data_IF_976626808410
#
_entry.id   IF_976626808410
#
_cell.length_a   1.000
_cell.length_b   1.000
_cell.length_c   1.000
_cell.angle_alpha   90.00
_cell.angle_beta   90.00
_cell.angle_gamma   90.00
#
_symmetry.space_group_name_H-M   'P 1'
#
loop_
_entity.id
_entity.type
_entity.pdbx_description
1 polymer ?
#
# COMPACT_ATOMS: atom_id res chain seq x y z
N UNK A 1 24.27 16.39 -63.34
CA UNK A 1 23.80 15.28 -63.07
C UNK A 1 24.95 14.67 -61.24
N UNK A 2 26.19 15.16 -61.82
CA UNK A 2 27.40 14.62 -60.39
C UNK A 2 27.07 15.23 -59.07
N UNK A 3 26.42 16.60 -59.30
CA UNK A 3 26.10 17.82 -58.17
C UNK A 3 24.99 17.24 -57.56
N UNK A 4 24.37 16.49 -58.16
CA UNK A 4 23.14 16.01 -57.29
C UNK A 4 22.87 14.66 -56.50
N UNK A 5 24.16 13.89 -57.04
CA UNK A 5 23.99 12.54 -56.59
C UNK A 5 25.03 13.00 -54.80
N UNK A 6 25.84 13.76 -55.44
CA UNK A 6 26.61 14.44 -54.17
C UNK A 6 25.74 15.11 -52.90
N UNK A 7 24.51 15.57 -52.90
CA UNK A 7 23.66 16.16 -51.65
C UNK A 7 23.01 15.11 -52.00
N UNK A 8 22.66 14.06 -52.39
CA UNK A 8 22.27 12.83 -52.08
C UNK A 8 22.43 12.17 -50.94
N UNK A 9 23.56 11.78 -51.39
CA UNK A 9 24.41 10.84 -50.30
C UNK A 9 24.99 11.40 -48.85
N UNK A 10 24.94 13.04 -49.19
CA UNK A 10 25.06 13.58 -47.52
C UNK A 10 23.77 13.42 -46.80
N UNK A 11 23.15 13.71 -47.51
CA UNK A 11 21.54 13.33 -46.82
C UNK A 11 21.36 11.98 -46.65
N UNK A 12 22.00 11.06 -47.41
CA UNK A 12 21.61 9.98 -46.79
C UNK A 12 22.54 9.04 -45.59
N UNK A 13 23.45 10.39 -45.82
CA UNK A 13 24.75 9.74 -44.53
C UNK A 13 24.00 10.38 -43.31
N UNK A 14 23.09 11.69 -43.29
CA UNK A 14 22.73 12.19 -42.24
C UNK A 14 21.46 11.57 -41.84
N UNK A 15 20.81 9.99 -42.16
CA UNK A 15 19.76 9.96 -42.08
C UNK A 15 19.80 8.99 -41.11
N UNK A 16 21.11 8.25 -40.65
CA UNK A 16 21.24 7.68 -39.49
C UNK A 16 21.51 8.61 -38.37
N UNK A 17 20.93 9.19 -37.93
CA UNK A 17 20.57 9.34 -36.34
C UNK A 17 19.94 8.62 -35.87
N UNK A 18 20.86 8.01 -34.88
CA UNK A 18 20.05 6.81 -33.88
C UNK A 18 19.31 7.61 -33.06
N UNK A 19 17.98 7.82 -32.84
CA UNK A 19 16.89 8.25 -32.19
C UNK A 19 16.94 7.52 -31.72
N UNK A 20 17.98 7.49 -30.09
CA UNK A 20 17.54 7.20 -29.05
C UNK A 20 16.81 7.91 -27.82
N UNK A 21 15.41 7.14 -27.61
CA UNK A 21 14.74 7.90 -26.24
C UNK A 21 15.46 7.75 -25.26
N UNK A 22 15.16 8.37 -24.87
CA UNK A 22 15.84 8.85 -23.00
C UNK A 22 14.88 8.63 -22.08
N UNK A 23 15.11 7.86 -20.90
CA UNK A 23 13.97 7.48 -20.15
C UNK A 23 14.96 7.94 -18.31
N UNK A 24 14.42 9.13 -18.10
CA UNK A 24 14.70 8.87 -16.62
C UNK A 24 14.17 7.95 -15.73
N UNK A 25 14.71 7.02 -15.12
CA UNK A 25 14.80 6.49 -13.54
C UNK A 25 14.84 7.22 -12.30
N UNK A 26 13.64 7.14 -11.18
CA UNK A 26 12.37 7.32 -11.86
C UNK A 26 11.79 8.54 -11.35
N UNK A 27 11.57 8.96 -12.48
CA UNK A 27 10.25 10.19 -12.66
C UNK A 27 8.65 9.90 -12.74
N UNK A 28 8.19 10.00 -12.12
CA UNK A 28 6.66 10.89 -12.52
C UNK A 28 6.15 9.94 -14.12
N UNK A 29 6.17 8.88 -14.05
CA UNK A 29 5.89 8.12 -15.64
C UNK A 29 4.82 9.06 -16.48
N UNK A 30 4.44 9.02 -17.61
CA UNK A 30 3.87 9.77 -18.87
C UNK A 30 1.96 10.06 -17.86
N UNK A 31 1.88 8.57 -17.25
CA UNK A 31 0.68 8.57 -17.02
C UNK A 31 0.60 9.26 -15.53
N UNK A 32 1.61 9.95 -14.67
CA UNK A 32 1.41 10.54 -13.88
C UNK A 32 1.78 9.72 -12.53
N UNK A 33 1.88 8.23 -12.39
CA UNK A 33 1.94 7.29 -11.22
C UNK A 33 2.62 7.49 -10.66
N UNK A 34 2.56 7.83 -9.15
CA UNK A 34 3.44 7.84 -8.37
C UNK A 34 4.90 6.60 -8.07
N UNK A 35 5.37 6.72 -8.76
CA UNK A 35 6.61 5.12 -8.74
C UNK A 35 7.51 6.28 -7.84
N UNK A 36 8.34 5.25 -6.70
CA UNK A 36 9.40 5.74 -5.91
C UNK A 36 10.76 5.98 -6.88
N UNK A 37 11.83 6.33 -5.91
CA UNK A 37 12.52 6.88 -6.84
C UNK A 37 13.80 5.13 -7.24
N UNK A 38 13.05 4.47 -6.75
CA UNK A 38 13.75 2.22 -7.39
C UNK A 38 12.61 2.08 -8.17
N UNK A 39 11.61 2.94 -8.81
CA UNK A 39 10.33 2.13 -9.71
C UNK A 39 9.77 1.17 -9.28
N UNK A 40 9.32 1.57 -8.34
CA UNK A 40 8.10 0.57 -7.45
C UNK A 40 6.95 1.35 -7.32
N UNK A 41 5.92 0.82 -7.89
CA UNK A 41 4.52 1.01 -7.36
C UNK A 41 3.59 0.27 -6.93
N UNK A 42 2.76 0.93 -5.59
CA UNK A 42 2.35 0.05 -5.00
C UNK A 42 0.49 0.32 -5.28
N UNK A 43 -0.38 -0.84 -5.51
CA UNK A 43 -1.68 -1.10 -6.03
C UNK A 43 -2.27 -1.80 -4.98
N UNK A 44 -3.55 -1.33 -4.67
CA UNK A 44 -4.25 -2.12 -3.33
C UNK A 44 -5.62 -2.45 -3.78
N UNK A 45 -5.73 -3.47 -4.32
CA UNK A 45 -7.22 -4.22 -4.71
C UNK A 45 -7.73 -4.98 -3.06
N UNK A 46 -8.97 -4.52 -3.02
CA UNK A 46 -10.18 -5.63 -2.16
C UNK A 46 -11.32 -5.93 -2.54
N UNK A 47 -11.51 -7.60 -1.84
CA UNK A 47 -12.89 -7.60 -2.45
C UNK A 47 -13.84 -8.30 -0.42
N UNK A 48 -14.59 -7.33 -0.31
CA UNK A 48 -15.18 -8.09 0.67
C UNK A 48 -16.18 -8.46 0.78
N UNK A 49 -16.87 -9.07 1.27
CA UNK A 49 -17.98 -9.68 2.05
C UNK A 49 -18.70 -9.11 2.76
N UNK A 50 -19.63 -8.00 3.07
CA UNK A 50 -20.07 -7.16 4.41
C UNK A 50 -21.51 -7.73 4.38
N UNK A 51 -21.89 -8.10 5.93
CA UNK A 51 -23.37 -8.41 6.48
C UNK A 51 -23.59 -7.15 6.89
N UNK A 52 -24.35 -6.52 6.58
CA UNK A 52 -24.90 -5.46 7.38
C UNK A 52 -26.90 -5.67 7.50
N UNK A 53 -26.84 -5.04 8.61
CA UNK A 53 -28.50 -4.82 8.99
C UNK A 53 -29.21 -3.67 9.05
N UNK A 54 -30.37 -3.63 8.62
CA UNK A 54 -30.80 -2.21 9.12
C UNK A 54 -31.95 -2.81 10.85
N UNK A 55 -32.15 -2.09 11.41
CA UNK A 55 -32.55 -2.24 12.50
C UNK A 55 -33.68 -1.15 13.34
N UNK A 56 -34.10 -0.43 12.40
CA UNK A 56 -34.88 0.32 12.33
C UNK A 56 -36.35 -0.30 11.47
N UNK A 57 -37.86 0.02 11.90
CA UNK A 57 -38.90 0.01 11.22
C UNK A 57 -39.00 0.88 10.01
N UNK A 58 -38.30 0.85 9.49
CA UNK A 58 -37.85 1.86 7.86
C UNK A 58 -36.98 1.75 7.48
N UNK A 59 -36.69 1.37 6.08
CA UNK A 59 -35.67 1.63 4.68
C UNK A 59 -34.78 2.30 5.46
N UNK A 60 -33.64 2.27 4.60
CA UNK A 60 -32.80 3.18 4.84
C UNK A 60 -31.95 3.15 3.36
N UNK A 61 -31.02 4.00 3.26
CA UNK A 61 -30.69 4.04 1.50
C UNK A 61 -28.88 4.03 2.29
N UNK A 62 -28.17 3.21 1.64
CA UNK A 62 -26.58 2.89 1.99
C UNK A 62 -25.89 3.63 0.89
N UNK A 63 -25.31 4.91 1.27
CA UNK A 63 -24.41 5.40 0.35
C UNK A 63 -23.54 4.88 -0.09
N UNK A 64 -22.48 4.44 -1.20
CA UNK A 64 -21.59 3.73 -1.26
C UNK A 64 -20.58 4.84 -2.26
N UNK A 65 -19.55 4.69 -1.62
CA UNK A 65 -18.36 5.17 -2.07
C UNK A 65 -18.18 5.01 -3.38
N UNK A 66 -18.01 5.99 -4.29
CA UNK A 66 -17.90 5.64 -6.41
C UNK A 66 -16.89 5.14 -6.58
N UNK A 67 -15.41 5.04 -5.39
CA UNK A 67 -14.69 4.10 -6.08
C UNK A 67 -14.39 2.51 -5.59
N UNK A 68 -15.42 2.21 -4.76
CA UNK A 68 -16.10 0.67 -4.70
C UNK A 68 -17.20 0.31 -5.84
N UNK A 69 -17.07 -0.94 -6.07
CA UNK A 69 -18.24 -1.55 -6.42
C UNK A 69 -18.59 -2.17 -5.73
N UNK A 70 -19.78 -2.71 -6.16
CA UNK A 70 -20.85 -3.80 -4.87
C UNK A 70 -22.02 -3.93 -5.49
N UNK A 71 -22.18 -5.04 -4.56
CA UNK A 71 -23.36 -6.19 -5.52
C UNK A 71 -23.89 -6.67 -4.34
N UNK A 72 -25.27 -6.53 -4.16
CA UNK A 72 -25.86 -6.92 -2.75
C UNK A 72 -26.54 -8.05 -3.35
N UNK A 73 -26.37 -9.03 -2.52
CA UNK A 73 -27.15 -10.89 -2.38
C UNK A 73 -28.56 -10.52 -1.95
N UNK A 74 -29.23 -10.70 -3.38
CA UNK A 74 -30.31 -10.71 -3.74
C UNK A 74 -31.04 -11.72 -4.12
N UNK A 75 -32.22 -12.38 -3.75
CA UNK A 75 -32.88 -13.24 -4.94
C UNK A 75 -33.28 -13.07 -6.27
N UNK A 76 -33.04 -11.59 -6.59
CA UNK A 76 -32.96 -10.99 -8.08
C UNK A 76 -32.17 -10.94 -8.86
N UNK A 77 -30.71 -10.59 -7.81
CA UNK A 77 -29.06 -10.53 -8.15
C UNK A 77 -29.07 -9.55 -9.51
N UNK A 78 -30.09 -8.58 -9.05
CA UNK A 78 -30.10 -7.34 -9.93
C UNK A 78 -29.96 -6.47 -9.36
N UNK A 79 -28.59 -6.16 -8.10
CA UNK A 79 -28.27 -4.63 -7.55
C UNK A 79 -27.12 -4.89 -7.39
N UNK A 80 -26.49 -4.52 -8.40
CA UNK A 80 -24.98 -4.02 -8.50
C UNK A 80 -24.93 -2.81 -9.24
N UNK A 81 -23.59 -2.53 -8.79
CA UNK A 81 -22.75 -1.40 -9.87
C UNK A 81 -21.24 -1.73 -10.09
N UNK A 82 -21.20 -2.13 -11.26
CA UNK A 82 -19.55 -1.80 -11.37
C UNK A 82 -18.76 -0.57 -12.36
N UNK A 83 -17.32 -0.21 -11.52
CA UNK A 83 -17.09 0.62 -12.23
C UNK A 83 -15.66 0.41 -13.53
N UNK A 84 -15.67 1.32 -14.05
CA UNK A 84 -14.54 1.08 -15.03
C UNK A 84 -13.75 2.64 -15.67
N UNK A 85 -12.32 2.71 -15.36
CA UNK A 85 -11.46 3.63 -15.65
C UNK A 85 -10.90 3.98 -16.90
N UNK A 86 -11.17 5.49 -17.65
CA UNK A 86 -10.73 5.64 -19.04
C UNK A 86 -9.77 6.95 -18.65
N UNK A 87 -8.76 6.72 -19.14
CA UNK A 87 -8.36 7.87 -18.70
C UNK A 87 -8.17 8.15 -17.26
N UNK A 88 -8.20 9.38 -16.32
CA UNK A 88 -8.18 9.42 -15.23
C UNK A 88 -9.72 9.71 -14.78
N UNK A 89 -11.10 9.00 -15.60
CA UNK A 89 -12.07 9.60 -15.38
C UNK A 89 -12.85 8.27 -14.90
N UNK A 90 -13.64 7.81 -13.58
CA UNK A 90 -13.87 7.30 -13.04
C UNK A 90 -15.36 6.57 -13.54
N UNK A 91 -16.15 5.90 -14.66
CA UNK A 91 -17.27 5.60 -14.97
C UNK A 91 -18.11 4.78 -14.09
N UNK A 92 -19.71 4.72 -14.02
CA UNK A 92 -20.05 3.95 -12.68
C UNK A 92 -21.46 3.33 -14.04
N UNK A 93 -21.92 2.13 -13.84
CA UNK A 93 -22.26 1.12 -14.32
C UNK A 93 -23.33 0.77 -13.55
N UNK A 94 -24.31 1.21 -12.60
CA UNK A 94 -25.54 0.74 -12.00
C UNK A 94 -26.11 -0.30 -12.98
N UNK A 95 -26.64 -1.60 -12.19
CA UNK A 95 -27.85 -1.98 -12.67
C UNK A 95 -29.29 -1.85 -13.47
N UNK A 96 -29.59 -1.31 -12.42
CA UNK A 96 -30.93 -0.51 -12.06
C UNK A 96 -30.94 0.80 -11.11
N UNK A 97 -30.97 1.87 -12.30
CA UNK A 97 -30.65 3.15 -11.76
C UNK A 97 -31.98 3.22 -10.54
N UNK A 98 -33.42 3.01 -10.76
CA UNK A 98 -34.36 2.87 -9.90
C UNK A 98 -33.77 2.20 -8.23
N UNK A 99 -32.92 1.27 -8.22
CA UNK A 99 -33.01 1.11 -7.05
C UNK A 99 -31.37 1.40 -6.61
N UNK A 100 -30.38 1.19 -7.53
CA UNK A 100 -28.75 2.09 -7.06
C UNK A 100 -28.56 3.04 -6.53
N UNK A 101 -29.73 3.48 -7.04
CA UNK A 101 -29.48 5.13 -7.02
C UNK A 101 -30.66 6.47 -6.11
N UNK A 102 -30.24 7.05 -5.60
CA UNK A 102 -31.12 8.03 -5.19
C UNK A 102 -30.70 9.35 -4.70
N UNK A 103 -31.30 10.66 -5.52
CA UNK A 103 -30.44 12.00 -5.50
C UNK A 103 -29.27 12.21 -5.90
N UNK A 104 -28.80 11.08 -6.90
CA UNK A 104 -27.86 11.33 -7.80
C UNK A 104 -26.76 10.62 -7.16
N UNK A 105 -26.60 10.17 -5.73
CA UNK A 105 -25.90 9.01 -4.99
C UNK A 105 -26.01 8.00 -5.31
N UNK A 106 -25.39 7.07 -5.35
CA UNK A 106 -25.38 5.63 -6.24
C UNK A 106 -25.31 5.16 -4.24
N UNK A 107 -25.98 3.87 -4.30
CA UNK A 107 -25.51 2.89 -3.52
C UNK A 107 -26.98 1.71 -3.27
N UNK A 108 -27.58 1.84 -2.19
CA UNK A 108 -28.92 0.17 -2.12
C UNK A 108 -29.42 0.92 -1.15
N UNK A 109 -30.78 0.44 -1.35
CA UNK A 109 -31.59 -0.15 0.02
C UNK A 109 -31.40 -1.37 1.05
N UNK A 110 -31.70 -0.98 2.38
CA UNK A 110 -31.87 -2.00 3.42
C UNK A 110 -33.10 -1.89 3.95
N UNK A 111 -34.20 -2.69 3.85
CA UNK A 111 -35.62 -2.71 4.28
C UNK A 111 -35.86 -2.80 5.99
N UNK A 112 -36.71 -2.54 6.36
CA UNK A 112 -37.03 -2.57 7.70
C UNK A 112 -36.67 -3.75 8.23
N UNK A 113 -35.37 -4.08 9.57
CA UNK A 113 -35.42 -5.48 9.82
C UNK A 113 -34.51 -6.50 9.06
N UNK A 114 -33.96 -5.81 7.79
CA UNK A 114 -33.09 -6.89 7.00
C UNK A 114 -32.17 -6.75 7.28
N UNK A 115 -31.54 -7.99 6.96
CA UNK A 115 -29.98 -8.34 7.12
C UNK A 115 -29.61 -8.75 5.33
N UNK A 116 -28.71 -8.19 4.94
CA UNK A 116 -27.81 -8.49 3.61
C UNK A 116 -26.55 -8.58 3.47
N UNK A 117 -26.15 -9.36 2.54
CA UNK A 117 -24.57 -9.36 2.39
C UNK A 117 -24.39 -8.62 1.42
N UNK A 118 -23.33 -7.91 1.08
CA UNK A 118 -22.97 -6.51 0.43
C UNK A 118 -21.36 -7.27 -0.07
N UNK A 119 -20.94 -7.56 -1.74
CA UNK A 119 -19.96 -7.83 -1.89
C UNK A 119 -19.44 -6.18 -1.88
N UNK A 120 -18.29 -5.86 -1.87
CA UNK A 120 -17.55 -4.36 -1.91
C UNK A 120 -16.46 -4.55 -2.60
N UNK A 121 -16.39 -4.21 -3.51
CA UNK A 121 -14.69 -4.16 -4.53
C UNK A 121 -14.06 -2.88 -4.88
N UNK A 122 -12.93 -3.03 -4.80
CA UNK A 122 -11.84 -2.09 -5.61
C UNK A 122 -11.57 -3.30 -6.60
N UNK A 123 -11.75 -2.76 -7.69
CA UNK A 123 -11.56 -3.73 -8.99
C UNK A 123 -9.71 -3.06 -9.57
N UNK A 124 -8.94 -3.89 -10.40
CA UNK A 124 -7.90 -3.64 -10.47
C UNK A 124 -7.69 -2.39 -11.33
N UNK A 125 -8.85 -2.30 -12.38
CA UNK A 125 -8.92 -0.56 -13.27
C UNK A 125 -9.19 0.48 -12.21
N UNK A 126 -9.41 0.14 -11.04
CA UNK A 126 -9.60 1.47 -9.87
C UNK A 126 -9.15 1.02 -8.59
N UNK A 127 -8.10 0.20 -8.58
CA UNK A 127 -6.96 -0.16 -7.72
C UNK A 127 -6.37 1.25 -7.17
N UNK A 128 -6.48 0.95 -5.51
CA UNK A 128 -6.07 2.12 -4.68
C UNK A 128 -4.41 2.10 -4.73
N UNK A 129 -3.98 3.28 -5.41
CA UNK A 129 -2.55 3.64 -5.70
C UNK A 129 -1.65 4.44 -4.20
N UNK A 130 -0.99 3.01 -3.55
CA UNK A 130 -0.19 3.14 -2.58
C UNK A 130 1.37 3.98 -2.63
N UNK A 131 1.07 5.44 -1.99
CA UNK A 131 2.54 6.20 -1.79
C UNK A 131 3.21 5.11 -1.12
N UNK A 132 4.54 4.70 -2.05
CA UNK A 132 5.90 3.89 -1.96
C UNK A 132 6.65 5.01 -1.24
N UNK A 133 7.55 4.91 0.07
CA UNK A 133 8.68 5.11 0.29
C UNK A 133 10.25 5.65 -0.76
N UNK A 134 10.36 6.46 -0.79
CA UNK A 134 11.93 6.29 -1.31
C UNK A 134 13.37 6.05 -0.74
N UNK A 135 13.67 4.92 -1.14
CA UNK A 135 14.80 4.05 -1.55
C UNK A 135 15.91 5.40 -0.83
N UNK A 136 16.86 5.24 0.58
CA UNK A 136 17.29 5.70 0.87
C UNK A 136 19.25 5.33 0.42
N UNK A 137 20.12 5.69 -1.17
CA UNK A 137 21.30 5.22 -0.98
C UNK A 137 22.78 5.81 -0.53
N UNK A 138 23.29 4.99 0.43
CA UNK A 138 24.64 6.07 0.88
C UNK A 138 25.40 6.44 -0.01
N UNK A 139 25.05 5.67 -1.47
CA UNK A 139 26.07 6.62 -2.94
C UNK A 139 25.45 7.92 -3.37
N UNK A 140 24.37 8.39 -2.50
CA UNK A 140 23.59 8.96 -3.31
C UNK A 140 22.93 8.51 -4.66
N UNK A 141 23.04 9.66 -5.49
CA UNK A 141 22.25 9.36 -7.05
C UNK A 141 23.37 8.98 -8.06
N UNK A 142 24.80 9.22 -7.53
CA UNK A 142 25.86 9.30 -7.97
C UNK A 142 26.42 7.87 -8.07
N UNK A 143 27.14 7.08 -8.99
CA UNK A 143 26.88 5.74 -9.35
C UNK A 143 25.67 4.95 -9.70
N UNK A 144 24.70 5.38 -9.33
CA UNK A 144 23.40 4.78 -10.67
C UNK A 144 22.96 5.52 -11.75
N UNK A 145 21.65 4.29 -12.28
CA UNK A 145 22.04 4.83 -13.61
C UNK A 145 20.25 5.26 -13.35
N UNK A 146 20.71 6.66 -13.71
CA UNK A 146 19.87 7.81 -13.96
C UNK A 146 19.00 8.14 -15.24
N UNK A 147 19.69 7.64 -16.17
CA UNK A 147 19.09 7.74 -17.74
C UNK A 147 19.07 6.27 -18.24
N UNK A 148 17.92 5.70 -19.11
CA UNK A 148 18.13 4.84 -20.15
C UNK A 148 18.24 4.85 -21.52
N UNK A 149 19.31 4.78 -21.91
CA UNK A 149 19.17 5.30 -23.69
C UNK A 149 19.05 4.28 -24.43
N UNK A 150 18.19 4.02 -25.23
CA UNK A 150 17.88 2.97 -26.15
C UNK A 150 18.48 2.81 -27.57
N UNK A 151 19.38 2.27 -28.32
CA UNK A 151 19.75 2.13 -29.55
C UNK A 151 19.77 1.34 -30.30
N UNK A 152 19.12 1.45 -31.62
CA UNK A 152 19.19 0.10 -32.62
C UNK A 152 20.53 -0.02 -33.61
N UNK A 153 21.37 -1.10 -33.04
CA UNK A 153 22.41 -1.17 -33.84
C UNK A 153 22.33 -2.76 -34.27
N UNK A 154 22.47 -2.87 -35.90
CA UNK A 154 22.54 -3.89 -36.72
C UNK A 154 21.05 -4.47 -36.53
N UNK A 155 20.48 -3.76 -36.19
CA UNK A 155 18.85 -4.40 -36.21
C UNK A 155 18.18 -4.95 -34.94
N UNK A 156 19.28 -5.04 -33.60
CA UNK A 156 18.53 -5.92 -32.36
C UNK A 156 18.60 -4.39 -31.20
N UNK A 157 18.30 -4.17 -30.67
CA UNK A 157 18.00 -3.60 -29.70
C UNK A 157 19.20 -3.52 -28.75
N UNK A 158 19.77 -2.33 -28.36
CA UNK A 158 20.58 -2.38 -27.57
C UNK A 158 20.34 -1.23 -26.31
N UNK A 159 20.97 -1.66 -25.04
CA UNK A 159 20.32 -0.57 -24.11
C UNK A 159 22.13 0.01 -23.31
N UNK A 160 21.81 1.75 -22.69
CA UNK A 160 22.66 1.75 -22.03
C UNK A 160 22.41 2.62 -21.23
N UNK A 161 23.06 3.03 -19.81
CA UNK A 161 22.81 3.74 -18.69
C UNK A 161 23.55 5.30 -18.78
N UNK A 162 22.97 5.92 -18.29
CA UNK A 162 23.80 7.29 -18.10
C UNK A 162 24.14 6.98 -16.60
N UNK A 163 25.33 6.79 -16.23
CA UNK A 163 25.50 7.56 -15.33
C UNK A 163 26.84 8.69 -14.68
N UNK A 164 26.58 9.02 -13.73
CA UNK A 164 27.15 10.44 -13.65
C UNK A 164 28.27 9.26 -12.75
N UNK A 165 29.48 9.29 -13.05
CA UNK A 165 30.06 8.92 -12.26
C UNK A 165 31.27 9.92 -11.79
N UNK A 166 31.46 9.40 -10.23
CA UNK A 166 32.71 10.00 -9.36
C UNK A 166 34.44 10.22 -10.12
N UNK A 167 34.90 11.94 -9.94
CA UNK A 167 36.13 11.83 -10.42
C UNK A 167 37.26 10.87 -9.24
N UNK A 168 36.50 10.64 -8.05
CA UNK A 168 37.49 9.95 -7.42
C UNK A 168 37.86 8.09 -7.20
N UNK A 169 39.00 7.98 -7.75
CA UNK A 169 39.73 7.09 -8.33
C UNK A 169 39.96 6.38 -6.61
N UNK A 170 39.84 6.71 -5.61
CA UNK A 170 40.31 6.11 -4.26
C UNK A 170 38.93 5.75 -3.67
N UNK A 171 37.79 5.65 -4.15
CA UNK A 171 36.63 4.80 -3.89
C UNK A 171 35.91 3.88 -4.81
N UNK A 172 36.27 2.20 -4.08
CA UNK A 172 36.14 1.44 -5.03
C UNK A 172 34.20 1.16 -4.73
N UNK A 173 33.70 1.03 -3.79
CA UNK A 173 32.54 1.24 -3.51
C UNK A 173 31.85 1.85 -2.27
N UNK A 174 30.86 2.15 -3.06
CA UNK A 174 29.81 3.42 -1.97
C UNK A 174 29.32 2.81 -0.49
N UNK A 175 28.92 1.19 -0.68
CA UNK A 175 28.13 0.92 -0.18
C UNK A 175 27.72 -0.51 -0.33
N UNK A 176 26.72 -1.10 0.52
CA UNK A 176 26.17 -2.57 0.30
C UNK A 176 24.75 -2.31 0.16
N UNK A 177 23.70 -2.46 -0.56
CA UNK A 177 22.37 -2.55 -0.56
C UNK A 177 22.15 -3.66 0.24
N UNK A 178 21.02 -3.05 1.31
CA UNK A 178 20.03 -3.30 1.81
C UNK A 178 18.72 -3.44 1.67
N UNK A 179 17.52 -4.28 1.71
CA UNK A 179 16.30 -4.17 1.26
C UNK A 179 15.61 -3.48 2.15
N UNK A 180 15.55 -1.63 1.80
CA UNK A 180 14.32 -0.94 2.73
C UNK A 180 13.14 -1.17 2.33
N UNK A 181 12.38 -1.04 3.91
CA UNK A 181 10.64 -0.99 3.52
C UNK A 181 9.89 0.37 2.88
N UNK A 182 9.99 -0.04 1.62
CA UNK A 182 8.72 0.77 0.90
C UNK A 182 7.31 1.24 1.07
N UNK A 183 7.00 0.66 2.29
CA UNK A 183 5.29 0.94 2.72
C UNK A 183 5.24 0.57 4.25
N UNK A 184 4.68 1.69 3.98
CA UNK A 184 3.60 1.89 5.69
C UNK A 184 2.79 1.10 6.07
N UNK A 185 2.06 0.45 6.75
CA UNK A 185 0.28 -0.12 6.68
C UNK A 185 -0.47 0.78 7.03
N UNK A 186 -1.16 1.29 6.40
CA UNK A 186 -2.49 1.87 6.64
C UNK A 186 -3.48 1.51 7.74
N UNK A 187 -3.54 1.76 9.02
CA UNK A 187 -4.43 1.21 10.07
C UNK A 187 -5.93 1.74 10.16
N UNK A 188 -6.96 0.66 9.56
CA UNK A 188 -8.28 1.19 9.12
C UNK A 188 -9.08 0.59 10.32
N UNK A 189 -10.24 0.86 11.11
CA UNK A 189 -11.23 0.73 11.73
C UNK A 189 -12.49 0.19 10.68
N UNK A 190 -13.13 -0.27 11.40
CA UNK A 190 -14.27 -1.09 10.17
C UNK A 190 -15.63 0.27 10.74
N UNK A 191 -15.43 1.66 11.45
CA UNK A 191 -16.02 2.52 11.45
C UNK A 191 -15.52 3.98 10.61
N UNK A 192 -14.50 3.38 10.35
CA UNK A 192 -13.94 4.40 9.08
C UNK A 192 -13.85 3.66 7.88
N UNK A 193 -14.32 2.52 7.81
CA UNK A 193 -14.74 2.32 6.24
C UNK A 193 -16.11 2.51 6.52
N UNK A 194 -16.99 2.27 7.07
CA UNK A 194 -18.58 2.52 7.03
C UNK A 194 -18.84 3.38 8.14
N UNK A 195 -18.78 4.84 7.73
CA UNK A 195 -19.08 5.92 8.76
C UNK A 195 -21.08 6.27 8.46
N UNK A 196 -21.26 4.92 9.18
CA UNK A 196 -22.67 4.95 9.60
C UNK A 196 -22.91 6.10 10.69
N UNK A 197 -23.29 7.09 10.12
CA UNK A 197 -23.76 8.27 11.18
C UNK A 197 -25.07 7.71 11.78
N UNK A 198 -25.57 6.48 11.07
CA UNK A 198 -26.99 6.32 11.93
C UNK A 198 -26.50 4.99 12.48
N UNK A 199 -27.62 4.98 13.79
CA UNK A 199 -27.31 3.81 14.93
C UNK A 199 -27.86 3.02 14.81
N UNK A 200 -28.88 2.52 13.45
CA UNK A 200 -29.96 1.81 13.39
C UNK A 200 -29.02 0.83 12.02
N UNK A 201 -28.30 1.46 11.07
CA UNK A 201 -27.21 0.36 10.19
C UNK A 201 -26.29 0.00 10.89
N UNK A 202 -26.28 -1.61 10.56
CA UNK A 202 -25.07 -2.17 11.83
C UNK A 202 -24.28 -3.21 11.00
N UNK A 203 -23.29 -2.99 10.61
CA UNK A 203 -21.98 -4.26 10.40
C UNK A 203 -22.38 -5.35 11.25
N UNK A 204 -22.52 -6.22 11.23
CA UNK A 204 -22.43 -7.69 11.70
C UNK A 204 -20.95 -8.64 11.65
N UNK A 205 -20.68 -8.76 10.42
CA UNK A 205 -19.47 -9.62 9.79
C UNK A 205 -18.95 -9.03 8.59
N UNK A 206 -17.73 -9.35 8.50
CA UNK A 206 -16.84 -9.60 7.43
C UNK A 206 -15.84 -9.91 6.78
N UNK A 207 -15.77 -10.54 5.30
CA UNK A 207 -14.66 -11.68 5.37
C UNK A 207 -14.74 -11.11 3.24
N UNK A 208 -13.17 -11.21 3.55
CA UNK A 208 -12.67 -11.20 2.07
C UNK A 208 -10.95 -11.43 2.06
N UNK A 209 -10.76 -10.71 1.11
CA UNK A 209 -9.22 -10.90 0.50
C UNK A 209 -8.96 -9.38 0.34
N UNK A 210 -7.78 -8.78 0.47
CA UNK A 210 -6.97 -8.16 0.12
C UNK A 210 -5.97 -8.05 -0.90
N UNK A 211 -5.78 -7.87 -1.67
CA UNK A 211 -4.61 -7.99 -2.68
C UNK A 211 -3.46 -6.97 -2.81
N UNK A 212 -2.23 -6.95 -2.49
CA UNK A 212 -1.41 -5.75 -2.97
C UNK A 212 -0.50 -6.20 -3.76
N UNK A 213 -0.70 -5.49 -4.67
CA UNK A 213 0.19 -5.37 -5.96
C UNK A 213 1.25 -4.88 -5.82
N UNK A 214 2.62 -5.29 -5.90
CA UNK A 214 3.64 -4.17 -6.45
C UNK A 214 4.28 -4.52 -7.62
N UNK A 215 4.19 -3.65 -8.36
CA UNK A 215 4.45 -3.58 -10.28
C UNK A 215 5.69 -2.56 -9.85
N UNK A 216 7.16 -3.31 -11.09
CA UNK A 216 7.91 -2.38 -11.47
C UNK A 216 7.72 -1.13 -12.63
N UNK A 217 8.34 -0.63 -12.92
CA UNK A 217 8.13 0.59 -13.96
C UNK A 217 8.89 -0.61 -15.35
N UNK A 218 7.66 -0.53 -16.13
CA UNK A 218 7.71 -1.14 -17.50
C UNK A 218 8.93 -0.55 -18.32
N UNK A 219 9.66 -1.40 -18.35
CA UNK A 219 10.98 -0.77 -19.86
C UNK A 219 10.91 -1.41 -21.11
N UNK A 220 11.23 -1.03 -21.69
CA UNK A 220 11.29 -2.00 -23.11
C UNK A 220 12.66 -2.31 -23.30
N UNK A 221 13.69 -2.37 -22.85
CA UNK A 221 14.94 -3.30 -22.48
C UNK A 221 15.10 -4.51 -22.07
N UNK A 222 13.90 -4.70 -21.08
CA UNK A 222 13.75 -5.80 -20.21
C UNK A 222 13.69 -5.02 -18.63
N UNK A 223 13.47 -6.51 -17.95
CA UNK A 223 13.66 -5.53 -16.18
C UNK A 223 14.92 -5.48 -15.40
N UNK A 224 14.33 -4.15 -14.94
CA UNK A 224 15.57 -3.70 -13.64
C UNK A 224 15.02 -4.53 -12.70
N UNK A 225 15.94 -5.41 -12.11
CA UNK A 225 15.88 -6.16 -10.87
C UNK A 225 16.05 -5.28 -9.85
N UNK A 226 15.09 -5.38 -8.80
CA UNK A 226 14.63 -4.07 -7.25
C UNK A 226 14.69 -4.85 -6.18
N UNK A 227 15.05 -4.80 -5.18
CA UNK A 227 15.89 -5.15 -3.87
C UNK A 227 15.27 -4.51 -3.07
N UNK A 228 13.87 -5.16 -2.61
CA UNK A 228 12.88 -4.12 -1.19
C UNK A 228 12.15 -4.71 0.03
N UNK A 229 12.04 -4.23 0.50
CA UNK A 229 10.93 -5.30 1.73
C UNK A 229 10.01 -4.50 1.66
N UNK A 230 8.84 -4.97 1.80
CA UNK A 230 7.44 -4.27 1.71
C UNK A 230 6.43 -5.46 2.79
N UNK A 231 5.65 -4.36 3.45
CA UNK A 231 4.78 -4.55 4.26
C UNK A 231 3.41 -4.95 3.53
N UNK A 232 2.17 -5.05 4.54
CA UNK A 232 0.93 -5.41 4.29
C UNK A 232 0.42 -4.03 4.28
N UNK A 233 -0.52 -3.78 3.19
CA UNK A 233 -0.67 -2.59 2.97
C UNK A 233 -1.48 -1.28 3.74
N UNK A 234 -2.70 -2.39 4.25
CA UNK A 234 -3.57 -2.24 5.08
C UNK A 234 -4.08 -3.16 6.51
N UNK A 235 -3.79 -2.24 7.90
CA UNK A 235 -4.04 -3.30 9.04
C UNK A 235 -5.68 -3.08 8.99
N UNK A 236 -6.54 -3.93 9.42
CA UNK A 236 -7.91 -4.06 9.87
C UNK A 236 -7.72 -4.14 11.58
N UNK A 237 -7.89 -3.03 12.49
CA UNK A 237 -7.63 -2.97 13.83
C UNK A 237 -8.07 -4.12 14.87
N UNK A 238 -9.61 -4.58 14.16
CA UNK A 238 -10.38 -5.47 15.02
C UNK A 238 -10.32 -6.67 13.77
N UNK A 239 -9.78 -6.98 13.06
CA UNK A 239 -9.88 -8.31 12.00
C UNK A 239 -8.79 -9.22 12.28
N UNK A 240 -9.16 -10.36 12.22
CA UNK A 240 -8.46 -11.48 12.04
C UNK A 240 -7.45 -11.26 10.42
N UNK A 241 -5.72 -11.40 10.04
CA UNK A 241 -5.59 -11.24 8.63
C UNK A 241 -4.54 -12.79 8.84
N UNK A 242 -5.17 -13.47 8.21
CA UNK A 242 -4.28 -14.75 7.57
C UNK A 242 -4.28 -14.97 6.49
N UNK A 243 -4.07 -16.58 5.98
CA UNK A 243 -3.25 -16.84 4.24
C UNK A 243 -2.88 -16.03 3.63
N UNK A 244 -1.50 -15.51 4.30
CA UNK A 244 -0.89 -14.76 3.25
C UNK A 244 -0.33 -15.60 2.26
N UNK A 245 -0.35 -14.65 1.37
CA UNK A 245 0.54 -15.02 -0.25
C UNK A 245 1.15 -14.85 -0.90
N UNK A 246 2.42 -14.56 -1.30
CA UNK A 246 3.36 -15.47 -0.54
C UNK A 246 3.96 -15.76 0.71
N UNK A 247 4.16 -16.69 1.51
CA UNK A 247 4.30 -16.69 2.84
C UNK A 247 5.16 -15.29 3.05
N UNK A 248 5.18 -14.43 4.33
CA UNK A 248 5.87 -13.29 4.63
C UNK A 248 7.80 -14.06 5.27
N UNK A 249 8.37 -13.07 5.07
CA UNK A 249 9.63 -13.66 5.50
C UNK A 249 10.22 -13.08 6.92
N UNK A 250 9.23 -12.20 7.37
CA UNK A 250 9.60 -12.15 8.67
C UNK A 250 8.67 -11.39 9.45
N UNK A 251 8.34 -10.58 10.91
CA UNK A 251 7.59 -10.22 11.22
C UNK A 251 8.47 -8.05 11.21
N UNK A 252 7.74 -7.36 11.42
CA UNK A 252 7.74 -5.76 10.88
C UNK A 252 8.95 -6.01 12.99
N UNK A 253 8.81 -6.43 13.69
CA UNK A 253 9.94 -6.54 15.09
C UNK A 253 11.25 -7.10 14.38
N UNK A 254 11.04 -8.55 14.17
CA UNK A 254 11.83 -9.10 13.76
C UNK A 254 12.74 -8.35 12.66
N UNK A 255 12.15 -8.04 11.45
CA UNK A 255 13.10 -7.08 10.84
C UNK A 255 13.73 -5.80 11.45
N UNK A 256 12.99 -5.26 12.29
CA UNK A 256 13.60 -3.71 12.51
C UNK A 256 14.76 -4.14 14.07
N UNK A 257 14.17 -5.06 14.36
CA UNK A 257 15.23 -5.52 15.87
C UNK A 257 16.08 -6.36 15.43
N UNK A 258 16.05 -7.32 14.37
CA UNK A 258 17.64 -8.13 13.72
C UNK A 258 18.12 -7.85 12.67
N UNK A 259 16.87 -8.03 12.02
CA UNK A 259 17.33 -8.49 10.65
C UNK A 259 18.27 -7.27 9.77
N UNK A 260 17.50 -5.92 10.10
CA UNK A 260 18.19 -4.69 9.58
C UNK A 260 19.64 -4.68 9.98
N UNK A 261 19.89 -4.89 11.69
CA UNK A 261 21.44 -5.08 12.37
C UNK A 261 22.13 -5.88 11.62
N UNK A 262 21.50 -7.40 11.97
CA UNK A 262 22.58 -8.22 11.19
C UNK A 262 22.81 -8.46 10.02
N UNK A 263 22.32 -7.67 8.53
CA UNK A 263 22.16 -7.78 7.27
C UNK A 263 23.71 -6.48 7.36
N UNK A 264 23.53 -5.57 7.90
CA UNK A 264 24.74 -4.86 8.22
C UNK A 264 26.04 -5.22 9.26
N UNK A 265 26.15 -6.20 9.61
CA UNK A 265 26.87 -6.40 10.48
C UNK A 265 27.36 -5.92 11.51
N UNK A 266 26.32 -5.49 12.13
CA UNK A 266 26.31 -4.57 13.82
C UNK A 266 25.31 -5.11 14.72
N UNK A 267 25.67 -5.20 15.50
CA UNK A 267 24.90 -5.90 16.74
C UNK A 267 23.10 -5.15 17.05
N UNK A 268 22.58 -5.93 17.57
CA UNK A 268 20.99 -5.27 17.83
C UNK A 268 21.21 -4.53 18.84
N UNK A 269 20.61 -3.38 19.31
CA UNK A 269 20.69 -2.85 20.58
C UNK A 269 20.10 -3.70 21.33
N UNK A 270 21.00 -3.80 22.76
CA UNK A 270 20.24 -4.10 23.89
C UNK A 270 19.29 -2.90 24.25
N UNK A 271 17.97 -4.19 24.36
CA UNK A 271 16.93 -3.46 25.27
C UNK A 271 16.88 -3.18 26.50
N UNK A 272 16.80 -1.43 26.88
CA UNK A 272 17.13 -1.00 27.64
C UNK A 272 15.54 -1.83 28.43
N UNK A 273 15.00 -2.45 29.51
CA UNK A 273 13.64 -2.62 29.94
C UNK A 273 14.08 -0.96 30.53
N UNK A 274 12.24 -0.62 30.25
CA UNK A 274 12.29 0.49 31.04
C UNK A 274 12.40 0.23 32.37
N UNK A 275 13.61 0.95 33.49
CA UNK A 275 13.66 0.93 34.51
C UNK A 275 12.16 2.04 34.65
N UNK A 276 10.87 1.68 35.28
CA UNK A 276 10.22 2.36 35.78
C UNK A 276 10.18 2.59 37.16
N UNK A 277 11.52 3.50 37.44
CA UNK A 277 11.88 3.85 38.58
C UNK A 277 10.51 5.29 38.60
N UNK A 278 9.55 4.57 38.98
CA UNK A 278 8.50 5.29 39.40
C UNK A 278 8.97 6.55 40.97
N UNK A 279 9.32 7.74 40.55
CA UNK A 279 9.02 8.44 42.29
C UNK A 279 7.43 8.00 43.00
N UNK A 280 7.55 7.38 44.16
CA UNK A 280 6.77 6.62 44.37
C UNK A 280 6.07 7.51 45.45
N UNK A 281 5.68 9.02 45.34
CA UNK A 281 4.94 9.91 46.12
C UNK A 281 3.69 9.92 45.63
N UNK A 282 2.33 9.98 45.89
CA UNK A 282 1.08 10.64 45.85
C UNK A 282 0.43 9.96 47.30
N UNK A 283 0.51 10.64 48.65
CA UNK A 283 -0.22 10.85 49.62
C UNK A 283 -1.38 11.64 49.74
N UNK A 284 -2.92 11.00 49.49
CA UNK A 284 -4.18 11.55 49.32
C UNK A 284 -4.32 10.76 50.86
N UNK A 285 -4.73 11.72 51.79
CA UNK A 285 -5.71 11.48 53.22
C UNK A 285 -6.88 11.33 52.52
N UNK A 286 -7.55 10.27 53.65
CA UNK A 286 -8.81 10.16 53.22
C UNK A 286 -9.24 10.35 54.86
N UNK A 287 -10.24 11.02 55.38
CA UNK A 287 -10.97 12.00 56.13
C UNK A 287 -11.65 10.76 57.21
N UNK A 288 -11.24 10.86 58.22
CA UNK A 288 -12.21 9.65 59.27
C UNK A 288 -12.30 10.42 60.55
N UNK A 289 -13.03 10.25 61.29
CA UNK A 289 -13.25 10.95 62.89
C UNK A 289 -12.23 10.89 63.77
N UNK A 290 -11.25 10.01 63.47
CA UNK A 290 -10.03 9.82 64.54
C UNK A 290 -9.08 9.93 63.58
N UNK A 291 -8.05 10.80 64.41
CA UNK A 291 -6.35 11.06 64.01
C UNK A 291 -6.37 9.93 62.73
N UNK A 292 -5.51 10.79 61.34
CA UNK A 292 -4.77 10.08 60.72
C UNK A 292 -3.84 9.10 60.75
N UNK A 293 -4.07 7.65 60.38
CA UNK A 293 -2.75 6.59 60.24
C UNK A 293 -3.22 6.65 59.06
N UNK A 294 -1.57 6.43 58.06
CA UNK A 294 -1.71 6.47 56.77
C UNK A 294 -1.64 4.66 56.65
N UNK A 295 -2.34 4.24 55.60
CA UNK A 295 -2.30 2.98 55.13
C UNK A 295 -1.76 3.35 54.09
N UNK A 296 -0.74 2.24 53.52
CA UNK A 296 -0.04 2.51 52.20
C UNK A 296 -0.83 1.43 51.55
N UNK A 297 -1.92 2.24 50.69
CA UNK A 297 -2.70 1.08 49.77
C UNK A 297 -1.73 1.40 48.51
N UNK A 298 -1.26 -0.09 47.96
CA UNK A 298 -0.76 -0.29 46.60
C UNK A 298 -1.30 0.72 45.92
N UNK A 299 -0.82 1.32 44.93
CA UNK A 299 -0.93 2.21 43.70
C UNK A 299 -1.78 0.80 42.43
N UNK A 300 -2.58 0.91 42.10
CA UNK A 300 -3.62 -0.05 41.03
C UNK A 300 -2.66 0.06 40.07
N UNK A 301 -2.20 -1.52 39.55
CA UNK A 301 -0.85 -1.75 38.87
C UNK A 301 -2.22 -1.45 37.54
N UNK A 302 -1.52 -0.21 36.87
CA UNK A 302 -2.08 0.24 35.65
C UNK A 302 -1.29 -0.66 34.90
N UNK A 303 -1.62 -1.54 34.35
CA UNK A 303 -0.91 -2.67 33.50
C UNK A 303 -0.81 -1.39 32.20
N UNK A 304 -0.23 -1.21 31.74
CA UNK A 304 0.56 -0.55 30.78
C UNK A 304 -0.18 -0.67 29.51
N UNK A 305 -1.27 -0.25 28.88
CA UNK A 305 -1.84 -1.08 27.63
C UNK A 305 -1.04 -1.39 26.95
N UNK A 306 -0.89 -3.20 26.73
CA UNK A 306 -0.02 -4.12 25.89
C UNK A 306 0.24 -3.29 25.04
N UNK A 307 1.46 -2.81 24.47
CA UNK A 307 1.62 -1.84 23.35
C UNK A 307 1.69 -3.21 22.54
N UNK A 308 0.66 -2.62 21.67
CA UNK A 308 0.01 -3.11 20.43
C UNK A 308 1.39 -3.06 19.48
N UNK A 309 2.11 -3.79 19.68
CA UNK A 309 3.25 -4.08 19.51
C UNK A 309 3.47 -4.35 17.79
N UNK A 310 3.87 -3.68 16.96
CA UNK A 310 3.90 -3.90 15.03
C UNK A 310 4.27 -4.58 14.59
N UNK A 311 3.19 -6.00 14.83
CA UNK A 311 3.53 -7.12 14.87
C UNK A 311 2.98 -7.42 13.38
N UNK A 312 3.03 -6.77 12.43
CA UNK A 312 2.85 -7.12 10.61
C UNK A 312 3.62 -7.82 10.11
N UNK A 313 3.02 -8.86 8.91
CA UNK A 313 3.90 -9.62 8.33
C UNK A 313 5.03 -8.47 7.19
N UNK A 314 6.17 -9.02 6.98
CA UNK A 314 6.84 -8.23 6.29
C UNK A 314 7.65 -9.59 5.04
N UNK A 315 7.84 -9.12 3.83
CA UNK A 315 8.44 -9.50 2.98
C UNK A 315 9.52 -8.92 2.16
N UNK A 316 10.66 -9.64 2.38
CA UNK A 316 12.06 -9.15 1.02
C UNK A 316 11.73 -9.64 0.04
N UNK A 317 11.49 -9.02 -0.94
CA UNK A 317 11.52 -9.08 -2.50
C UNK A 317 12.82 -8.42 -3.32
N UNK A 318 13.18 -9.36 -4.25
CA UNK A 318 14.05 -9.09 -5.21
C UNK A 318 12.52 -9.13 -6.67
N UNK A 319 12.47 -7.76 -6.54
CA UNK A 319 11.31 -8.05 -7.89
C UNK A 319 11.62 -7.67 -9.51
N UNK A 320 11.43 -8.89 -10.35
CA UNK A 320 11.41 -8.40 -11.82
C UNK A 320 10.55 -7.77 -12.07
N UNK A 321 9.17 -8.29 -12.75
CA UNK A 321 7.49 -7.65 -12.78
C UNK A 321 7.13 -7.14 -12.21
N UNK A 322 6.31 -8.12 -11.70
CA UNK A 322 5.01 -7.68 -10.79
C UNK A 322 5.08 -8.60 -9.95
N UNK A 323 4.43 -8.76 -8.50
CA UNK A 323 4.29 -9.65 -7.52
C UNK A 323 2.71 -8.80 -6.65
N UNK A 324 2.15 -10.04 -6.60
CA UNK A 324 0.73 -10.24 -5.58
C UNK A 324 1.01 -10.67 -4.14
N UNK A 325 0.75 -9.61 -3.46
CA UNK A 325 0.63 -10.36 -2.09
C UNK A 325 -0.43 -10.11 -1.51
N UNK A 326 -0.66 -11.25 -0.94
CA UNK A 326 -2.57 -11.76 -0.95
C UNK A 326 -3.30 -12.12 0.60
N UNK A 327 -3.54 -11.51 1.21
CA UNK A 327 -4.12 -12.05 2.12
C UNK A 327 -5.81 -12.16 2.93
N UNK A 328 -5.88 -12.96 3.70
CA UNK A 328 -7.60 -12.98 3.79
C UNK A 328 -7.59 -12.17 5.25
N UNK A 329 -8.94 -11.56 4.93
CA UNK A 329 -9.25 -10.54 6.46
C UNK A 329 -10.56 -10.85 6.99
N UNK A 330 -10.62 -11.00 8.03
CA UNK A 330 -12.10 -11.56 8.51
C UNK A 330 -12.48 -11.10 10.30
N UNK A 331 -13.69 -10.84 10.29
CA UNK A 331 -14.37 -9.97 11.79
C UNK A 331 -15.80 -10.50 12.02
N UNK A 332 -16.38 -10.42 12.75
CA UNK A 332 -18.03 -10.78 13.49
C UNK A 332 -18.20 -10.00 14.54
N UNK A 333 -19.07 -9.16 14.77
CA UNK A 333 -19.28 -7.94 15.66
C UNK A 333 -19.64 -9.68 17.07
#
# INVERSE_FOLDING_TARGET
MKRLVATLFILLLASSLVSGETYELPGVTPDQKPYNNIGILGEVMIDLNVTIVNTAPFPKFVIVNPRYDFHVFRLSNDEYMVSYRVGDTSYHYPSRLDRTSLNYYLGFWVMPYETVVVNFRIPYNNSYLLQTSDYQSICGDTNKITNVTYYVINGSLAHGGKIDVSDDISMLSCGVMYPQLVNTPKIISLRSMFPMNDGHVKVLKYEGTVTFRLTNVPNRAGIFNTFFAASVPVIFKEAKMYNFTPNYTMTYREYMEEFVWKYKGLEPPKRTEPEQQLPSVSGMFQLSNTLLTGVTVGAPVVEPPKEAGLYFPVWIIFLGGSMDIKYHVEWSA
#
